data_IF_423824150079
#
_entry.id   IF_423824150079
#
_cell.length_a   1.000
_cell.length_b   1.000
_cell.length_c   1.000
_cell.angle_alpha   90.00
_cell.angle_beta   90.00
_cell.angle_gamma   90.00
#
_symmetry.space_group_name_H-M   'P 1'
#
loop_
_entity.id
_entity.type
_entity.pdbx_description
1 polymer ?
#
# COMPACT_ATOMS: atom_id res chain seq x y z
N UNK A 1 -16.88 36.36 10.47
CA UNK A 1 -17.07 35.76 9.22
C UNK A 1 -16.81 34.52 8.57
N UNK A 2 -17.65 33.49 8.83
CA UNK A 2 -17.19 32.15 8.96
C UNK A 2 -16.70 31.77 7.40
N UNK A 3 -15.55 31.26 8.14
CA UNK A 3 -15.17 30.58 6.41
C UNK A 3 -16.18 29.64 6.21
N UNK A 4 -16.81 29.82 4.89
CA UNK A 4 -17.24 28.84 4.33
C UNK A 4 -16.14 27.76 3.68
N UNK A 5 -15.80 26.54 4.15
CA UNK A 5 -14.46 25.61 3.63
C UNK A 5 -15.29 25.31 1.97
N UNK A 6 -14.69 25.87 1.63
CA UNK A 6 -14.93 25.58 -0.22
C UNK A 6 -15.06 24.03 -0.37
N UNK A 7 -15.66 22.98 -0.24
CA UNK A 7 -15.71 22.11 -0.73
C UNK A 7 -15.33 21.75 -2.08
N UNK A 8 -13.31 21.39 -1.92
CA UNK A 8 -12.74 21.45 -2.86
C UNK A 8 -12.04 20.35 -3.14
N UNK A 9 -12.03 19.60 -4.17
CA UNK A 9 -11.49 18.44 -4.61
C UNK A 9 -10.04 18.04 -4.08
N UNK A 10 -9.69 16.81 -3.77
CA UNK A 10 -8.57 16.43 -3.88
C UNK A 10 -7.90 15.46 -4.78
N UNK A 11 -6.75 15.66 -5.54
CA UNK A 11 -6.39 14.59 -5.95
C UNK A 11 -4.56 14.24 -5.81
N UNK A 12 -4.49 12.88 -6.17
CA UNK A 12 -3.21 12.56 -6.18
C UNK A 12 -2.80 11.79 -6.93
N UNK A 13 -1.15 12.61 -7.93
CA UNK A 13 -0.70 12.10 -8.86
C UNK A 13 0.06 10.61 -8.58
N UNK A 14 -0.11 9.54 -9.30
CA UNK A 14 0.02 8.50 -9.23
C UNK A 14 1.36 8.10 -10.26
N UNK A 15 2.41 7.26 -9.53
CA UNK A 15 3.33 6.53 -10.40
C UNK A 15 3.63 5.14 -10.06
N UNK A 16 3.83 4.49 -11.50
CA UNK A 16 4.10 2.77 -11.17
C UNK A 16 2.83 2.24 -11.07
N UNK A 17 1.74 3.12 -11.85
CA UNK A 17 0.68 2.27 -12.52
C UNK A 17 0.08 3.18 -13.71
N UNK A 18 -0.62 1.86 -14.81
CA UNK A 18 -0.66 1.76 -15.89
C UNK A 18 -2.63 1.34 -16.10
N UNK A 19 -3.41 2.67 -16.36
CA UNK A 19 -4.80 2.01 -16.34
C UNK A 19 -4.82 1.19 -18.02
N UNK A 20 -5.53 0.33 -18.08
CA UNK A 20 -6.23 -0.09 -19.02
C UNK A 20 -7.32 0.92 -20.01
N UNK A 21 -8.20 1.85 -18.70
CA UNK A 21 -9.44 2.11 -19.35
C UNK A 21 -9.14 4.07 -18.67
N UNK A 22 -9.76 5.21 -19.11
CA UNK A 22 -9.82 6.37 -18.92
C UNK A 22 -10.15 6.77 -17.40
N UNK A 23 -11.11 6.33 -16.89
CA UNK A 23 -11.79 6.47 -15.76
C UNK A 23 -12.40 5.48 -15.32
N UNK A 24 -12.24 5.47 -14.07
CA UNK A 24 -13.00 4.00 -13.41
C UNK A 24 -13.68 4.84 -11.49
N UNK A 25 -14.49 4.23 -11.57
CA UNK A 25 -15.47 4.35 -10.57
C UNK A 25 -15.15 3.41 -8.98
N UNK A 26 -14.42 4.08 -7.75
CA UNK A 26 -14.17 3.18 -7.12
C UNK A 26 -15.35 3.37 -6.09
N UNK A 27 -16.43 4.41 -5.90
CA UNK A 27 -17.73 4.47 -5.13
C UNK A 27 -17.69 5.59 -4.23
N UNK A 28 -19.03 6.36 -4.22
CA UNK A 28 -18.74 7.56 -3.72
C UNK A 28 -18.06 8.48 -4.35
N UNK A 29 -18.40 8.61 -5.29
CA UNK A 29 -17.12 9.56 -6.49
C UNK A 29 -16.13 9.54 -6.26
N UNK A 30 -15.44 8.96 -5.41
CA UNK A 30 -13.79 8.25 -5.53
C UNK A 30 -13.69 7.59 -6.28
N UNK A 31 -12.73 8.62 -7.45
CA UNK A 31 -12.55 7.95 -9.07
C UNK A 31 -10.86 7.91 -8.90
N UNK A 32 -10.46 6.99 -10.15
CA UNK A 32 -9.18 6.64 -10.69
C UNK A 32 -9.06 6.95 -12.19
N UNK A 33 -8.02 8.02 -12.92
CA UNK A 33 -8.24 8.12 -13.90
C UNK A 33 -6.72 8.55 -14.18
N UNK A 34 -6.64 8.01 -15.37
CA UNK A 34 -5.36 8.05 -16.75
C UNK A 34 -5.11 9.67 -16.28
N UNK A 35 -3.57 10.44 -16.26
CA UNK A 35 -3.59 11.75 -16.15
C UNK A 35 -1.99 11.68 -16.59
N UNK A 36 -1.67 12.31 -17.10
CA UNK A 36 0.03 12.48 -17.83
C UNK A 36 0.27 14.32 -17.13
N UNK A 37 1.64 13.65 -15.99
CA UNK A 37 2.05 14.64 -16.01
C UNK A 37 3.36 14.39 -15.86
N UNK A 38 4.31 15.49 -15.62
CA UNK A 38 5.97 15.52 -15.74
C UNK A 38 6.34 16.16 -13.83
N UNK A 39 6.09 15.52 -12.85
CA UNK A 39 6.65 15.99 -11.73
C UNK A 39 7.98 15.81 -11.63
N UNK A 40 8.88 17.54 -12.15
CA UNK A 40 10.24 17.59 -11.79
C UNK A 40 10.69 17.94 -10.33
N UNK A 41 11.18 17.12 -9.77
CA UNK A 41 11.64 16.97 -8.17
C UNK A 41 12.77 18.24 -8.39
N UNK A 42 11.85 19.54 -7.77
CA UNK A 42 12.64 20.69 -7.40
C UNK A 42 13.24 20.74 -6.39
N UNK A 43 14.70 20.15 -6.20
CA UNK A 43 15.93 20.80 -5.41
C UNK A 43 16.03 22.07 -5.53
N UNK A 44 15.35 23.03 -5.84
CA UNK A 44 15.11 24.54 -6.03
C UNK A 44 15.59 25.23 -5.36
N UNK A 45 17.05 25.58 -4.67
CA UNK A 45 17.76 26.57 -3.87
C UNK A 45 17.79 27.99 -4.55
N UNK A 46 17.06 29.03 -4.11
CA UNK A 46 17.19 30.15 -4.45
C UNK A 46 18.26 30.83 -3.43
N UNK A 47 19.03 31.02 -4.12
CA UNK A 47 20.00 31.88 -3.39
C UNK A 47 19.92 34.27 -3.07
N UNK A 48 18.92 34.20 -3.14
CA UNK A 48 18.69 35.63 -3.01
C UNK A 48 17.31 35.86 -2.91
N UNK A 49 17.62 37.29 -1.78
CA UNK A 49 16.14 37.24 -0.98
C UNK A 49 14.97 37.57 -1.56
N UNK A 50 13.83 37.07 -1.59
CA UNK A 50 12.60 37.29 -2.00
C UNK A 50 12.31 38.63 -2.41
N UNK A 51 12.52 39.85 -2.84
CA UNK A 51 12.06 41.25 -2.43
C UNK A 51 11.32 41.45 -4.02
N UNK A 52 11.65 40.15 -4.64
CA UNK A 52 11.11 40.45 -6.18
C UNK A 52 9.90 39.18 -6.35
N UNK A 53 9.04 39.63 -6.86
CA UNK A 53 7.80 38.42 -7.36
C UNK A 53 8.27 38.18 -8.65
N UNK A 54 8.86 36.86 -8.27
CA UNK A 54 9.34 35.99 -9.81
C UNK A 54 10.19 34.92 -9.09
N UNK A 55 10.24 33.86 -10.19
CA UNK A 55 10.90 32.64 -9.57
C UNK A 55 12.66 33.31 -10.17
N UNK A 56 13.40 32.66 -9.18
CA UNK A 56 15.08 33.52 -8.96
C UNK A 56 15.40 33.06 -10.35
N UNK A 57 16.68 33.65 -11.14
CA UNK A 57 16.67 33.75 -12.36
C UNK A 57 17.96 32.56 -12.95
N UNK A 58 18.59 32.05 -11.61
CA UNK A 58 19.65 30.91 -11.70
C UNK A 58 19.34 29.58 -10.59
N UNK A 59 19.25 28.25 -11.32
CA UNK A 59 18.89 27.04 -10.59
C UNK A 59 20.21 26.30 -10.85
N UNK A 60 20.57 25.70 -10.15
CA UNK A 60 21.51 24.60 -10.30
C UNK A 60 21.28 23.09 -9.64
N UNK A 61 20.82 22.28 -10.84
CA UNK A 61 20.31 20.58 -10.46
C UNK A 61 21.20 19.78 -10.58
N UNK A 62 21.34 18.95 -9.45
CA UNK A 62 22.39 17.69 -9.65
C UNK A 62 21.40 17.22 -10.55
N UNK A 63 22.69 16.36 -11.37
CA UNK A 63 22.58 15.71 -13.08
C UNK A 63 22.14 14.52 -12.71
N UNK A 64 21.36 13.90 -11.91
CA UNK A 64 20.47 12.84 -12.24
C UNK A 64 19.07 12.96 -12.48
N UNK A 65 18.23 12.04 -13.15
CA UNK A 65 16.77 12.29 -13.85
C UNK A 65 15.87 12.73 -12.86
N UNK A 66 15.77 14.13 -13.02
CA UNK A 66 15.09 14.80 -12.17
C UNK A 66 13.28 14.91 -12.33
N UNK A 67 13.17 14.00 -12.14
CA UNK A 67 11.51 13.77 -12.16
C UNK A 67 11.12 12.74 -12.20
N UNK A 68 9.53 12.23 -12.22
CA UNK A 68 8.45 10.98 -12.21
C UNK A 68 7.60 11.15 -13.20
N UNK A 69 7.27 10.69 -13.95
CA UNK A 69 6.27 10.59 -14.80
C UNK A 69 4.71 10.19 -14.07
N UNK A 70 3.49 10.93 -13.77
CA UNK A 70 2.48 10.73 -13.15
C UNK A 70 1.71 10.05 -14.01
N UNK A 71 1.05 9.25 -14.28
CA UNK A 71 0.50 8.38 -15.31
C UNK A 71 -1.33 8.38 -14.85
N UNK A 72 -1.50 8.47 -13.73
CA UNK A 72 -2.99 8.53 -13.76
C UNK A 72 -3.05 9.33 -12.38
N UNK A 73 -4.21 9.69 -12.05
CA UNK A 73 -4.88 10.56 -10.69
C UNK A 73 -6.29 9.73 -9.92
N UNK A 74 -5.66 9.82 -8.74
CA UNK A 74 -7.06 9.74 -7.66
C UNK A 74 -7.58 10.80 -7.60
N UNK A 75 -8.72 10.67 -7.59
CA UNK A 75 -9.85 12.18 -7.26
C UNK A 75 -10.70 11.60 -5.45
N UNK A 76 -10.48 12.23 -4.84
CA UNK A 76 -11.59 12.42 -3.72
C UNK A 76 -12.24 13.56 -3.91
N UNK A 77 -13.67 13.59 -3.88
CA UNK A 77 -14.51 14.93 -4.58
C UNK A 77 -14.48 15.28 -3.06
N UNK A 78 -15.02 16.73 -3.12
CA UNK A 78 -14.97 17.63 -2.06
C UNK A 78 -16.49 17.61 -1.18
N UNK A 79 -17.39 17.02 -1.95
CA UNK A 79 -18.61 16.20 -1.38
C UNK A 79 -18.53 15.14 -0.74
N UNK A 80 -17.26 14.52 -0.31
CA UNK A 80 -17.05 13.09 0.32
C UNK A 80 -17.47 12.74 1.34
N UNK A 81 -18.18 12.27 2.18
CA UNK A 81 -18.47 12.43 3.46
C UNK A 81 -17.37 11.93 4.02
N UNK A 82 -16.62 12.88 4.60
CA UNK A 82 -15.17 13.11 5.06
C UNK A 82 -15.26 11.40 6.37
N UNK A 83 -16.62 12.11 7.68
CA UNK A 83 -17.01 11.43 8.16
C UNK A 83 -15.53 10.73 9.77
N UNK A 84 -15.49 9.20 8.89
CA UNK A 84 -14.43 8.55 9.90
C UNK A 84 -13.35 8.43 9.69
N UNK A 85 -13.20 8.98 8.21
CA UNK A 85 -11.45 9.65 7.76
C UNK A 85 -10.76 10.81 8.12
N UNK A 86 -11.77 11.52 8.69
CA UNK A 86 -10.85 12.82 9.31
C UNK A 86 -10.78 13.85 8.41
N UNK A 87 -10.14 13.46 7.43
CA UNK A 87 -9.89 14.10 6.27
C UNK A 87 -9.63 13.55 4.55
N UNK A 88 -9.74 14.38 3.62
CA UNK A 88 -9.71 13.48 2.10
C UNK A 88 -8.15 13.10 2.40
N UNK A 89 -7.08 13.44 2.49
CA UNK A 89 -5.73 12.82 2.39
C UNK A 89 -5.80 10.97 3.01
N UNK A 90 -6.46 10.91 3.90
CA UNK A 90 -6.61 9.38 4.52
C UNK A 90 -7.41 8.41 3.80
N UNK A 91 -8.53 8.65 3.35
CA UNK A 91 -9.12 8.09 2.10
C UNK A 91 -8.04 8.24 0.70
N UNK A 92 -7.21 9.09 0.63
CA UNK A 92 -5.94 8.68 -0.71
C UNK A 92 -5.00 7.89 -0.15
N UNK A 93 -4.48 7.95 1.58
CA UNK A 93 -3.49 6.96 2.11
C UNK A 93 -4.25 5.13 1.95
N UNK A 94 -5.40 5.36 2.48
CA UNK A 94 -6.25 3.97 2.37
C UNK A 94 -6.50 3.49 0.88
N UNK A 95 -6.53 4.02 -0.47
CA UNK A 95 -6.72 3.78 -1.46
C UNK A 95 -5.41 3.12 -1.83
N UNK A 96 -4.46 4.31 -1.88
CA UNK A 96 -3.30 3.76 -1.91
C UNK A 96 -2.54 2.39 -1.86
N UNK A 97 -3.19 2.11 -0.39
CA UNK A 97 -2.64 0.81 0.43
C UNK A 97 -3.17 -0.25 -0.24
N UNK A 98 -4.55 0.23 -0.64
CA UNK A 98 -6.10 -1.38 -1.33
C UNK A 98 -5.12 -1.30 -2.69
N UNK A 99 -4.26 -0.58 -3.51
CA UNK A 99 -3.85 -0.47 -4.63
C UNK A 99 -2.57 -1.11 -4.55
N UNK A 100 -1.50 -0.83 -3.68
CA UNK A 100 -0.92 -1.71 -3.58
C UNK A 100 -0.62 -3.40 -2.85
N UNK A 101 -1.60 -3.70 -2.13
CA UNK A 101 -2.32 -5.04 -1.71
C UNK A 101 -2.76 -5.40 -2.86
N UNK A 102 -3.58 -5.20 -3.67
CA UNK A 102 -4.21 -5.55 -4.66
C UNK A 102 -3.09 -5.59 -5.97
N UNK A 103 -3.47 -4.73 -6.66
CA UNK A 103 -3.16 -3.96 -7.85
C UNK A 103 -1.60 -4.23 -7.71
N UNK A 104 -0.51 -3.50 -7.49
CA UNK A 104 0.87 -3.56 -7.72
C UNK A 104 1.83 -2.45 -6.52
N UNK A 105 2.43 -3.63 -5.38
CA UNK A 105 3.39 -2.81 -4.73
C UNK A 105 4.31 -1.57 -5.10
N UNK A 106 4.18 -1.09 -6.14
CA UNK A 106 5.48 -0.16 -7.16
C UNK A 106 4.16 1.17 -6.95
N UNK A 107 2.94 0.75 -7.14
CA UNK A 107 1.95 2.35 -6.66
C UNK A 107 2.73 3.21 -5.47
N UNK A 108 2.91 4.48 -5.79
CA UNK A 108 3.02 5.48 -5.39
C UNK A 108 2.55 6.76 -5.95
N UNK A 109 2.34 7.47 -4.71
CA UNK A 109 1.55 9.07 -4.72
C UNK A 109 2.61 10.34 -4.41
N UNK A 110 3.28 10.58 -4.79
CA UNK A 110 4.62 11.35 -4.39
C UNK A 110 4.15 12.73 -4.30
N UNK A 111 2.57 13.40 -5.06
CA UNK A 111 2.22 15.00 -4.93
C UNK A 111 0.91 14.71 -4.93
N UNK A 112 -0.01 15.85 -3.77
CA UNK A 112 -1.36 15.99 -4.10
C UNK A 112 -1.84 17.35 -4.28
N UNK A 113 -2.72 17.46 -5.00
CA UNK A 113 -2.97 18.50 -5.48
C UNK A 113 -4.84 18.88 -5.27
N UNK A 114 -5.02 20.14 -5.47
CA UNK A 114 -6.74 20.44 -5.32
C UNK A 114 -7.43 21.22 -6.68
N UNK A 115 -6.04 20.83 -7.65
CA UNK A 115 -6.24 20.78 -9.15
C UNK A 115 -6.44 19.18 -9.61
N UNK A 116 -7.16 19.21 -10.96
CA UNK A 116 -6.99 17.64 -11.53
C UNK A 116 -5.44 18.12 -12.52
N UNK A 117 -4.79 16.83 -12.54
CA UNK A 117 -3.58 17.08 -13.44
C UNK A 117 -3.99 17.05 -14.36
N UNK A 118 -5.23 16.55 -15.09
CA UNK A 118 -5.77 16.14 -16.66
C UNK A 118 -6.26 17.79 -17.13
N UNK A 119 -6.74 18.56 -15.73
CA UNK A 119 -7.24 19.74 -16.12
C UNK A 119 -6.05 20.93 -15.75
N UNK A 120 -4.46 20.60 -15.36
CA UNK A 120 -3.74 21.38 -15.14
C UNK A 120 -3.20 22.05 -16.38
N UNK A 121 -3.33 21.65 -17.43
CA UNK A 121 -2.54 22.44 -19.15
C UNK A 121 -3.29 23.89 -19.50
N UNK A 122 -4.71 23.74 -19.02
CA UNK A 122 -5.39 25.00 -19.39
C UNK A 122 -5.38 25.70 -18.17
N UNK A 123 -4.67 25.88 -17.13
CA UNK A 123 -5.19 26.12 -15.88
C UNK A 123 -3.94 27.30 -15.74
N UNK A 124 -3.53 28.31 -15.71
CA UNK A 124 -2.44 29.48 -15.58
C UNK A 124 -1.68 28.97 -14.27
N UNK A 125 -0.22 29.54 -14.96
CA UNK A 125 1.12 29.67 -13.55
C UNK A 125 0.58 29.05 -12.26
N UNK A 126 -0.32 29.64 -11.88
CA UNK A 126 -0.65 30.09 -10.26
C UNK A 126 -1.86 29.46 -9.62
N UNK A 127 -2.81 28.50 -10.52
CA UNK A 127 -4.17 28.02 -10.35
C UNK A 127 -4.40 26.96 -9.45
N UNK A 128 -3.16 26.23 -9.54
CA UNK A 128 -2.84 24.74 -8.45
C UNK A 128 -1.81 24.77 -7.15
N UNK A 129 -2.50 24.21 -6.34
CA UNK A 129 -1.60 23.79 -4.98
C UNK A 129 -0.47 22.52 -4.95
N UNK A 130 0.69 22.57 -5.27
CA UNK A 130 1.13 20.81 -5.49
C UNK A 130 1.80 20.74 -3.77
N UNK A 131 0.90 19.57 -3.06
CA UNK A 131 2.05 19.49 -1.50
C UNK A 131 2.93 18.21 -2.49
N UNK A 132 4.03 18.26 -1.44
CA UNK A 132 4.63 16.46 -1.44
C UNK A 132 3.90 15.25 -0.73
N UNK A 133 4.08 14.19 -1.10
CA UNK A 133 2.97 13.31 -0.17
C UNK A 133 4.07 12.20 -0.04
N UNK A 134 3.93 11.31 -0.66
CA UNK A 134 5.30 9.88 -0.58
C UNK A 134 6.30 10.01 -1.38
N UNK A 135 6.84 11.35 -1.04
CA UNK A 135 8.83 11.73 -1.38
C UNK A 135 9.69 10.65 -1.49
N UNK A 136 9.46 9.78 0.18
CA UNK A 136 10.75 8.87 0.81
C UNK A 136 10.44 7.76 -0.50
N UNK A 137 11.97 7.66 -1.34
CA UNK A 137 12.51 6.46 -2.05
C UNK A 137 11.76 5.43 -1.32
N UNK A 138 11.66 4.49 -2.23
CA UNK A 138 10.91 3.01 -2.40
C UNK A 138 12.55 2.51 -2.35
N UNK A 139 13.19 1.33 -1.22
CA UNK A 139 14.17 0.67 -1.21
C UNK A 139 14.12 -0.82 -1.50
N UNK A 140 13.08 -1.50 -1.19
CA UNK A 140 12.11 -2.26 -2.07
C UNK A 140 12.10 -2.65 -2.96
N UNK A 141 12.43 -3.09 -4.37
CA UNK A 141 11.84 -3.14 -5.32
C UNK A 141 11.42 -4.96 -5.45
N UNK A 142 10.31 -4.79 -5.98
CA UNK A 142 9.15 -5.82 -6.18
C UNK A 142 9.46 -6.22 -7.75
N UNK A 143 10.20 -6.90 -7.76
CA UNK A 143 9.97 -6.97 -9.69
C UNK A 143 8.54 -7.29 -9.81
N UNK A 144 7.89 -6.98 -10.91
CA UNK A 144 6.71 -6.92 -11.46
C UNK A 144 7.07 -7.27 -13.16
N UNK A 145 5.47 -8.32 -13.86
CA UNK A 145 6.04 -8.15 -14.86
C UNK A 145 5.56 -7.27 -15.80
N UNK A 146 7.28 -6.62 -16.81
CA UNK A 146 6.93 -5.15 -17.85
C UNK A 146 5.24 -5.32 -18.56
N UNK A 147 4.87 -4.15 -18.15
CA UNK A 147 3.77 -3.68 -18.64
C UNK A 147 2.02 -4.44 -18.13
N UNK A 148 2.29 -4.97 -17.21
CA UNK A 148 1.01 -5.08 -16.71
C UNK A 148 0.25 -3.68 -16.35
N UNK A 149 -0.66 -4.10 -17.06
CA UNK A 149 -1.71 -2.48 -16.52
C UNK A 149 -2.96 -3.12 -15.88
N UNK A 150 -3.63 -2.17 -15.09
CA UNK A 150 -4.49 -2.35 -14.04
C UNK A 150 -5.91 -2.15 -14.88
N UNK A 151 -6.69 -3.42 -14.53
CA UNK A 151 -7.83 -3.12 -15.41
C UNK A 151 -8.87 -3.41 -14.63
N UNK A 152 -10.04 -3.31 -15.14
CA UNK A 152 -11.29 -3.10 -14.63
C UNK A 152 -11.58 -4.03 -13.54
N UNK A 153 -11.22 -5.44 -13.64
CA UNK A 153 -11.45 -6.59 -12.79
C UNK A 153 -10.84 -6.30 -11.60
N UNK A 154 -9.62 -5.77 -12.14
CA UNK A 154 -8.37 -5.23 -10.39
C UNK A 154 -9.09 -4.32 -9.76
N UNK A 155 -9.76 -2.97 -10.52
CA UNK A 155 -10.21 -2.61 -9.33
C UNK A 155 -11.90 -2.75 -9.20
N UNK A 156 -12.46 -3.32 -9.82
CA UNK A 156 -13.71 -4.08 -9.08
C UNK A 156 -13.27 -4.20 -7.49
N UNK A 157 -12.40 -5.33 -7.34
CA UNK A 157 -12.02 -5.67 -6.24
C UNK A 157 -11.53 -4.69 -5.46
N UNK A 158 -10.80 -3.86 -5.66
CA UNK A 158 -10.58 -2.53 -4.74
C UNK A 158 -11.91 -1.86 -4.37
N UNK A 159 -12.62 -1.71 -5.20
CA UNK A 159 -14.22 -1.32 -5.38
C UNK A 159 -14.95 -1.57 -3.98
N UNK A 160 -14.81 -2.98 -4.16
CA UNK A 160 -16.16 -3.91 -3.51
C UNK A 160 -16.13 -3.95 -2.28
N UNK A 161 -13.81 -3.97 -1.80
CA UNK A 161 -13.71 -4.07 -0.21
C UNK A 161 -13.10 -2.93 0.11
N UNK A 162 -13.01 -1.42 -0.52
CA UNK A 162 -11.89 -1.31 0.17
C UNK A 162 -12.56 -0.72 1.73
N UNK A 163 -14.04 -0.21 1.32
CA UNK A 163 -14.49 0.68 2.33
C UNK A 163 -14.93 -0.60 3.39
N UNK A 164 -14.96 -1.75 3.40
CA UNK A 164 -15.59 -2.99 4.39
C UNK A 164 -13.88 -3.25 4.70
N UNK A 165 -12.85 -3.53 4.19
CA UNK A 165 -11.75 -3.46 4.78
C UNK A 165 -11.22 -2.41 5.28
N UNK A 166 -11.45 -0.95 5.77
CA UNK A 166 -11.48 0.26 6.34
C UNK A 166 -12.21 -0.03 7.51
N UNK A 167 -13.39 0.13 7.35
CA UNK A 167 -14.20 -0.62 8.68
C UNK A 167 -13.74 -2.02 9.60
N UNK A 168 -13.12 -2.86 9.09
CA UNK A 168 -12.46 -4.36 9.48
C UNK A 168 -11.26 -4.06 10.26
N UNK A 169 -10.36 -3.08 9.43
CA UNK A 169 -9.07 -2.74 10.32
C UNK A 169 -9.11 -1.68 11.70
N UNK A 170 -10.45 -1.29 11.72
CA UNK A 170 -10.75 -0.21 12.79
C UNK A 170 -11.00 -1.12 13.66
N UNK A 171 -11.92 -1.89 13.21
CA UNK A 171 -12.84 -3.16 14.86
C UNK A 171 -11.29 -4.09 15.34
N UNK A 172 -10.43 -4.43 14.43
CA UNK A 172 -9.07 -5.20 14.76
C UNK A 172 -8.10 -4.53 14.44
N UNK A 173 -7.30 -4.65 15.22
CA UNK A 173 -5.71 -3.87 15.59
C UNK A 173 -4.53 -4.90 15.02
N UNK A 174 -4.92 -6.41 15.15
CA UNK A 174 -4.08 -7.12 14.53
C UNK A 174 -3.76 -6.64 12.87
N UNK A 175 -4.78 -7.08 12.26
CA UNK A 175 -4.99 -6.56 10.61
C UNK A 175 -4.99 -4.58 10.47
N UNK A 176 -4.98 -3.84 11.30
CA UNK A 176 -4.82 -2.56 11.02
C UNK A 176 -3.19 -2.67 11.19
N UNK A 177 -2.02 -3.34 12.02
CA UNK A 177 -1.33 -3.34 12.09
C UNK A 177 -0.26 -4.51 10.75
N UNK A 178 -0.96 -5.24 10.76
CA UNK A 178 -0.39 -6.07 9.50
C UNK A 178 -0.74 -5.39 7.86
N UNK A 179 -1.37 -4.78 7.84
CA UNK A 179 -1.73 -3.18 6.78
C UNK A 179 -0.67 -1.88 7.06
N UNK A 180 -0.65 -1.75 7.98
CA UNK A 180 0.79 -1.22 8.36
C UNK A 180 2.04 -1.39 7.84
N UNK A 181 2.21 -2.52 8.37
CA UNK A 181 3.77 -3.62 8.27
C UNK A 181 3.68 -3.57 7.14
N UNK A 182 3.12 -4.33 6.19
CA UNK A 182 2.84 -4.26 4.32
C UNK A 182 3.01 -3.12 3.78
N UNK A 183 2.82 -1.98 4.37
CA UNK A 183 2.57 -0.95 3.37
C UNK A 183 3.86 0.14 3.54
N UNK A 184 4.66 -0.29 5.04
CA UNK A 184 5.29 0.81 5.27
C UNK A 184 6.73 0.12 4.77
N UNK A 185 7.04 -1.31 4.78
CA UNK A 185 8.05 -2.52 4.62
C UNK A 185 8.64 -2.10 3.53
N UNK A 186 8.13 -1.77 2.52
CA UNK A 186 8.61 -1.32 0.76
C UNK A 186 9.44 0.15 1.00
N UNK A 187 9.12 0.99 1.83
CA UNK A 187 10.21 2.17 2.11
C UNK A 187 11.31 1.97 3.31
N UNK A 188 11.17 0.85 3.99
CA UNK A 188 11.80 0.71 5.19
C UNK A 188 13.45 0.56 4.54
N UNK A 189 15.07 1.46 5.00
CA UNK A 189 15.96 1.15 4.38
C UNK A 189 16.91 -0.09 4.87
N UNK A 190 16.73 -1.27 5.74
CA UNK A 190 17.26 -1.77 6.33
C UNK A 190 15.83 -3.05 5.95
N UNK A 191 16.16 -3.55 5.37
CA UNK A 191 15.64 -4.61 5.30
C UNK A 191 15.04 -6.40 6.70
N UNK A 192 16.25 -5.98 7.42
CA UNK A 192 16.42 -6.85 8.62
C UNK A 192 14.85 -5.61 9.75
N UNK A 193 14.95 -4.52 9.58
CA UNK A 193 14.19 -4.26 10.21
C UNK A 193 12.23 -4.10 9.70
N UNK A 194 12.55 -4.30 7.84
CA UNK A 194 11.30 -4.78 7.55
C UNK A 194 10.69 -6.11 8.15
N UNK A 195 12.11 -7.22 7.59
CA UNK A 195 11.52 -8.57 8.40
C UNK A 195 11.13 -8.52 9.52
N UNK A 196 11.62 -8.33 10.87
CA UNK A 196 10.64 -7.81 11.42
C UNK A 196 9.56 -6.93 12.09
N UNK A 197 9.38 -6.23 11.35
CA UNK A 197 7.81 -5.69 11.48
C UNK A 197 6.63 -6.40 10.23
N UNK A 198 7.52 -7.06 9.78
CA UNK A 198 6.23 -8.29 8.49
C UNK A 198 6.59 -9.34 9.75
N UNK A 199 6.93 -9.79 9.75
CA UNK A 199 6.89 -10.64 10.81
C UNK A 199 5.87 -10.87 12.60
N UNK A 200 6.47 -9.61 13.26
CA UNK A 200 5.62 -8.90 14.04
C UNK A 200 4.30 -9.02 13.64
N UNK A 201 3.71 -8.48 12.45
CA UNK A 201 2.67 -8.74 12.19
C UNK A 201 1.70 -10.09 12.10
N UNK A 202 2.63 -11.16 11.26
CA UNK A 202 1.63 -12.40 11.27
C UNK A 202 1.62 -13.24 12.74
N UNK A 203 3.01 -12.76 13.82
CA UNK A 203 2.86 -13.25 15.26
C UNK A 203 1.83 -12.94 15.59
N UNK A 204 1.25 -11.54 15.23
CA UNK A 204 0.09 -10.84 16.19
C UNK A 204 -1.48 -11.21 15.69
N UNK A 205 -1.31 -11.55 14.55
CA UNK A 205 -2.73 -12.49 13.68
C UNK A 205 -2.87 -13.65 14.34
N UNK A 206 -1.45 -14.68 14.24
CA UNK A 206 -1.50 -16.18 13.96
C UNK A 206 -1.24 -16.66 15.28
N UNK A 207 -0.30 -16.08 16.15
CA UNK A 207 0.31 -16.53 17.57
C UNK A 207 0.71 -15.59 18.75
N UNK A 208 -0.51 -14.96 19.59
CA UNK A 208 -0.32 -14.01 20.68
C UNK A 208 0.81 -14.81 21.56
N UNK A 209 0.70 -16.35 21.61
CA UNK A 209 1.42 -17.16 22.68
C UNK A 209 2.90 -17.43 22.18
N UNK A 210 3.55 -16.81 23.16
CA UNK A 210 5.03 -17.41 22.27
C UNK A 210 5.57 -18.83 22.35
N UNK A 211 5.04 -19.99 22.90
CA UNK A 211 5.46 -21.28 22.94
C UNK A 211 5.30 -21.87 21.48
N UNK A 212 6.24 -22.72 20.84
CA UNK A 212 6.36 -23.36 19.77
C UNK A 212 5.79 -22.56 18.50
N UNK A 213 6.93 -21.32 19.04
CA UNK A 213 6.06 -20.43 18.00
C UNK A 213 6.04 -20.84 16.41
N UNK A 214 7.36 -21.43 15.75
CA UNK A 214 7.50 -21.64 14.74
C UNK A 214 6.55 -22.66 14.07
N UNK A 215 6.82 -23.52 14.26
CA UNK A 215 6.21 -25.11 14.15
C UNK A 215 4.37 -24.58 14.20
N UNK A 216 3.86 -23.65 15.20
CA UNK A 216 2.66 -23.59 15.42
C UNK A 216 2.23 -22.25 14.02
N UNK A 217 2.86 -21.07 14.13
CA UNK A 217 3.34 -20.10 13.28
C UNK A 217 2.80 -20.68 12.06
N UNK A 218 3.60 -21.71 11.67
CA UNK A 218 4.08 -21.80 9.82
C UNK A 218 2.87 -22.94 9.72
N UNK A 219 2.12 -23.82 10.59
CA UNK A 219 1.19 -24.39 10.84
C UNK A 219 -0.49 -23.78 10.57
N UNK A 220 -0.64 -22.88 11.14
CA UNK A 220 -1.76 -21.98 11.58
C UNK A 220 -1.87 -21.13 10.35
N UNK A 221 -0.92 -20.50 9.42
CA UNK A 221 -0.71 -19.47 8.40
C UNK A 221 -0.83 -20.26 7.13
N UNK A 222 -0.77 -21.64 7.35
CA UNK A 222 -0.84 -22.76 5.85
C UNK A 222 -1.98 -23.38 6.10
N UNK A 223 -2.47 -23.64 7.57
CA UNK A 223 -4.13 -24.23 7.45
C UNK A 223 -4.69 -23.20 7.24
N UNK A 224 -4.71 -21.82 7.26
CA UNK A 224 -5.72 -21.00 7.06
C UNK A 224 -5.83 -20.37 5.34
N UNK A 225 -4.83 -20.20 4.74
CA UNK A 225 -4.21 -20.25 3.44
C UNK A 225 -4.50 -21.26 2.47
N UNK A 226 -4.36 -22.56 2.38
CA UNK A 226 -4.65 -23.57 2.12
C UNK A 226 -5.73 -24.82 3.09
N UNK A 227 -6.23 -25.59 1.81
CA UNK A 227 -7.24 -26.80 2.12
C UNK A 227 -6.12 -27.80 2.44
N UNK A 228 -6.85 -28.97 2.98
CA UNK A 228 -5.96 -30.44 3.58
C UNK A 228 -5.60 -30.97 2.75
N UNK A 229 -4.17 -30.61 2.36
CA UNK A 229 -3.33 -31.52 0.84
C UNK A 229 -2.12 -31.17 1.39
N UNK A 230 -1.34 -31.62 -0.35
CA UNK A 230 -0.19 -31.54 -0.12
C UNK A 230 0.31 -30.03 -0.18
N UNK A 231 -0.10 -29.24 -0.93
CA UNK A 231 -0.34 -27.68 -0.93
C UNK A 231 0.00 -27.41 0.18
N UNK A 232 -0.64 -27.77 1.27
CA UNK A 232 -0.79 -26.99 2.60
C UNK A 232 0.37 -27.03 3.40
N UNK A 233 0.84 -28.67 3.19
CA UNK A 233 2.25 -29.01 3.73
C UNK A 233 3.00 -28.48 3.12
N UNK A 234 3.07 -28.35 1.87
CA UNK A 234 4.24 -27.52 1.02
C UNK A 234 4.64 -26.01 1.70
N UNK A 235 3.43 -25.29 1.72
CA UNK A 235 3.50 -23.87 2.59
C UNK A 235 3.78 -24.08 3.78
N UNK A 236 3.33 -25.09 4.43
CA UNK A 236 4.16 -24.86 6.17
C UNK A 236 5.51 -25.15 5.75
N UNK A 237 6.09 -26.09 5.31
CA UNK A 237 7.67 -26.30 5.45
C UNK A 237 8.25 -24.41 4.81
N UNK A 238 7.80 -23.92 3.89
CA UNK A 238 8.21 -23.08 3.15
C UNK A 238 8.04 -21.65 4.01
N UNK A 239 6.97 -21.42 5.15
CA UNK A 239 6.66 -20.79 5.90
C UNK A 239 7.73 -21.03 6.98
N UNK A 240 7.77 -21.98 7.48
CA UNK A 240 8.65 -22.42 8.54
C UNK A 240 10.29 -22.68 8.23
N UNK A 241 10.74 -22.08 6.90
CA UNK A 241 11.97 -21.79 5.86
C UNK A 241 12.25 -20.44 6.37
N UNK A 242 11.41 -19.65 6.23
CA UNK A 242 11.36 -18.35 5.78
C UNK A 242 11.10 -17.75 7.28
N UNK A 243 10.82 -18.14 8.47
CA UNK A 243 10.78 -17.88 9.87
C UNK A 243 11.98 -18.48 10.17
N UNK A 244 12.82 -19.20 9.91
CA UNK A 244 14.12 -19.57 10.46
C UNK A 244 15.34 -18.95 9.73
N UNK A 245 15.09 -18.18 8.46
CA UNK A 245 15.60 -17.10 7.76
C UNK A 245 15.96 -16.12 8.41
N UNK A 246 14.74 -15.57 8.79
CA UNK A 246 14.86 -13.93 9.56
C UNK A 246 15.48 -13.44 10.33
N UNK A 247 16.48 -14.39 10.98
CA UNK A 247 17.23 -13.79 12.22
C UNK A 247 18.65 -14.59 11.78
N UNK A 248 18.82 -15.56 10.67
CA UNK A 248 19.93 -16.24 10.19
C UNK A 248 21.19 -15.22 9.68
N UNK A 249 22.31 -15.47 10.82
CA UNK A 249 23.35 -14.47 10.12
C UNK A 249 23.44 -14.89 8.26
N UNK A 250 23.45 -13.65 7.29
CA UNK A 250 23.76 -14.16 6.07
C UNK A 250 25.28 -14.11 6.39
N UNK A 251 25.37 -15.58 6.39
CA UNK A 251 26.80 -16.43 6.06
C UNK A 251 27.78 -15.58 5.19
N UNK A 252 28.43 -15.13 5.46
CA UNK A 252 29.25 -14.44 4.69
C UNK A 252 28.93 -13.56 3.39
N UNK A 253 29.11 -11.94 4.23
CA UNK A 253 29.22 -10.83 3.18
C UNK A 253 28.42 -10.30 1.89
N UNK A 254 27.19 -10.69 1.90
CA UNK A 254 26.15 -10.22 0.79
C UNK A 254 24.79 -10.05 1.83
N UNK A 255 24.42 -8.65 1.27
CA UNK A 255 23.39 -8.06 1.43
C UNK A 255 22.16 -9.01 2.18
N UNK A 256 21.24 -9.03 2.85
CA UNK A 256 19.73 -9.52 3.83
C UNK A 256 19.22 -10.14 2.49
N UNK A 257 19.21 -11.74 1.99
CA UNK A 257 18.32 -12.40 1.10
C UNK A 257 17.74 -11.19 0.33
N UNK A 258 17.60 -10.54 -0.41
CA UNK A 258 16.23 -10.23 -0.62
C UNK A 258 14.87 -11.01 -1.42
N UNK A 259 15.28 -12.30 -1.61
CA UNK A 259 14.02 -13.42 -1.48
C UNK A 259 13.54 -13.28 -0.46
N UNK A 260 13.86 -13.54 0.83
CA UNK A 260 13.42 -13.82 2.01
C UNK A 260 12.34 -12.82 2.32
N UNK A 261 12.74 -11.59 2.50
CA UNK A 261 12.21 -10.84 2.70
C UNK A 261 10.71 -10.08 1.21
N UNK A 262 11.35 -10.94 0.23
CA UNK A 262 9.99 -10.87 -1.02
C UNK A 262 9.20 -11.42 -0.36
N UNK A 263 9.50 -12.89 -0.18
CA UNK A 263 8.70 -14.30 0.00
C UNK A 263 7.88 -13.64 1.28
N UNK A 264 8.48 -13.21 2.63
CA UNK A 264 7.61 -12.89 3.63
C UNK A 264 6.67 -11.58 3.41
N UNK A 265 7.00 -10.98 2.45
CA UNK A 265 5.97 -9.56 1.75
C UNK A 265 4.91 -10.69 1.52
N UNK A 266 4.99 -11.15 0.26
CA UNK A 266 3.79 -11.62 -0.39
C UNK A 266 3.37 -12.81 0.56
N UNK A 267 3.72 -13.68 1.69
CA UNK A 267 3.07 -14.39 2.28
C UNK A 267 2.00 -13.36 3.05
N UNK A 268 2.55 -12.11 4.19
CA UNK A 268 1.80 -11.34 4.94
C UNK A 268 0.68 -10.92 3.52
N UNK A 269 0.97 -10.41 2.50
CA UNK A 269 -0.20 -9.67 1.02
C UNK A 269 -1.66 -10.59 1.29
N UNK A 270 -0.66 -12.46 1.19
CA UNK A 270 -2.10 -13.35 0.94
C UNK A 270 -2.22 -13.26 1.76
N UNK A 271 -2.19 -13.20 2.89
CA UNK A 271 -3.09 -13.45 4.14
C UNK A 271 -3.84 -12.03 4.66
N UNK A 272 -3.74 -10.94 4.41
CA UNK A 272 -4.00 -9.56 4.68
C UNK A 272 -5.64 -10.16 3.49
N UNK A 273 -5.19 -10.42 2.06
CA UNK A 273 -6.11 -10.43 1.07
C UNK A 273 -7.13 -11.51 1.52
N UNK A 274 -7.04 -12.52 2.23
CA UNK A 274 -7.62 -13.77 2.75
C UNK A 274 -8.51 -13.52 3.44
N UNK A 275 -7.62 -12.62 4.49
CA UNK A 275 -8.92 -11.98 5.70
C UNK A 275 -9.99 -10.82 4.96
N UNK A 276 -9.63 -10.22 4.02
CA UNK A 276 -10.67 -9.52 3.33
C UNK A 276 -11.32 -9.62 2.50
N UNK A 277 -11.54 -10.96 1.74
CA UNK A 277 -12.20 -11.81 0.77
C UNK A 277 -12.95 -12.26 1.75
N UNK A 278 -12.00 -13.12 2.93
CA UNK A 278 -13.52 -13.48 4.11
C UNK A 278 -14.60 -12.81 4.92
N UNK A 279 -14.18 -11.85 4.98
CA UNK A 279 -14.84 -10.94 5.30
C UNK A 279 -14.25 -10.85 7.08
N UNK A 280 -13.31 -11.84 7.64
CA UNK A 280 -13.10 -11.69 8.63
C UNK A 280 -11.52 -12.10 9.51
N UNK A 281 -11.88 -11.12 9.98
CA UNK A 281 -9.76 -11.70 10.91
C UNK A 281 -10.47 -13.10 12.05
N UNK A 282 -9.57 -13.94 11.83
CA UNK A 282 -9.76 -15.18 11.90
C UNK A 282 -9.54 -15.24 13.42
N UNK A 283 -10.38 -16.05 14.59
CA UNK A 283 -10.21 -16.03 16.05
C UNK A 283 -9.11 -16.78 16.47
N UNK A 284 -8.31 -16.89 17.16
CA UNK A 284 -7.41 -18.62 17.96
C UNK A 284 -8.47 -19.87 17.58
N UNK A 285 -9.65 -19.88 18.44
CA UNK A 285 -10.41 -20.72 18.11
C UNK A 285 -10.59 -21.24 16.97
N UNK A 286 -10.90 -20.61 15.49
CA UNK A 286 -10.67 -20.97 14.52
C UNK A 286 -9.80 -21.36 13.69
N UNK A 287 -8.74 -21.07 14.32
CA UNK A 287 -7.43 -21.21 13.63
C UNK A 287 -7.31 -22.58 13.97
N UNK A 288 -7.34 -23.07 15.62
CA UNK A 288 -7.00 -24.37 15.85
C UNK A 288 -7.85 -24.85 15.53
N UNK A 289 -9.20 -24.65 15.32
CA UNK A 289 -10.53 -25.61 14.28
C UNK A 289 -9.66 -25.99 12.94
N UNK A 290 -9.30 -25.15 12.46
CA UNK A 290 -9.10 -25.07 11.09
C UNK A 290 -7.80 -26.16 11.10
N UNK A 291 -6.98 -26.08 11.90
CA UNK A 291 -5.78 -26.64 11.31
C UNK A 291 -5.86 -28.25 11.93
N UNK A 292 -6.90 -28.50 13.06
CA UNK A 292 -7.65 -30.17 13.21
C UNK A 292 -8.29 -30.24 11.84
N UNK A 293 -9.00 -29.78 11.34
CA UNK A 293 -9.89 -30.01 9.93
C UNK A 293 -11.45 -29.86 10.82
N UNK A 294 -11.50 -29.39 11.74
CA UNK A 294 -12.81 -29.22 12.13
C UNK A 294 -13.47 -27.92 11.56
N UNK A 295 -14.36 -27.91 10.62
CA UNK A 295 -14.93 -27.06 9.91
C UNK A 295 -15.99 -26.73 10.64
N UNK A 296 -16.15 -25.91 11.23
CA UNK A 296 -17.64 -24.84 11.59
C UNK A 296 -18.02 -24.40 10.33
N UNK A 297 -18.90 -25.43 9.19
CA UNK A 297 -19.90 -24.71 8.57
C UNK A 297 -20.64 -23.31 9.01
N UNK A 298 -19.59 -22.29 9.41
CA UNK A 298 -21.19 -20.92 9.94
C UNK A 298 -21.46 -20.55 8.37
N UNK A 299 -22.82 -20.87 8.57
CA UNK A 299 -24.06 -20.89 8.00
C UNK A 299 -24.17 -18.97 6.99
N UNK A 300 -24.99 -19.55 5.94
CA UNK A 300 -25.10 -18.40 4.93
C UNK A 300 -25.38 -17.24 5.24
#
# INVERSE_FOLDING_TARGET
MSDEQKETDVFAGLVGIELSMERFDLGDGVSISQAHAHLVNPFLVAFASSQEEGFPAKFMGSGEKIGVDLTAELCVPGKFPIGRWNNPINVIRWILAMLRLWASPNISAPVISDISLRQAQPAGDNEGRLMPFETAPRVLKIEEPAGRKVDAKCLDWIKSNWRYAAALRKEHKELHLAIEALDQAQFMRDPSLALVSLWGALENIFSPTKTELRFRLSALVASYLEAPGPKRLELQRHVARLYDARSAPSNGGAEDDPAVLKDTFELLRRVIVSIIDRRHVPSKEELEANLFGVTETRFD
#
